data_IF_521418968296
#
_entry.id   IF_521418968296
#
_cell.length_a   1.000
_cell.length_b   1.000
_cell.length_c   1.000
_cell.angle_alpha   90.00
_cell.angle_beta   90.00
_cell.angle_gamma   90.00
#
_symmetry.space_group_name_H-M   'P 1'
#
loop_
_entity.id
_entity.type
_entity.pdbx_description
1 polymer ?
#
# COMPACT_ATOMS: atom_id res chain seq x y z
N UNK A 1 69.85 -26.85 -3.23
CA UNK A 1 69.98 -25.97 -2.32
C UNK A 1 68.27 -25.23 -2.72
N UNK A 2 67.77 -25.61 -1.42
CA UNK A 2 66.18 -25.61 -1.52
C UNK A 2 64.98 -24.12 -1.73
N UNK A 3 63.70 -24.00 -2.33
CA UNK A 3 62.85 -23.00 -2.26
C UNK A 3 63.10 -21.81 -3.26
N UNK A 4 62.04 -21.46 -3.77
CA UNK A 4 60.47 -21.79 -3.48
C UNK A 4 59.76 -21.21 -4.39
N UNK A 5 58.31 -21.97 -4.07
CA UNK A 5 56.57 -21.55 -4.78
C UNK A 5 56.43 -20.36 -3.83
N UNK A 6 55.12 -20.23 -4.62
CA UNK A 6 53.64 -19.73 -4.45
C UNK A 6 54.04 -18.43 -4.72
N UNK A 7 52.60 -17.80 -5.28
CA UNK A 7 51.10 -18.25 -5.35
C UNK A 7 50.83 -17.16 -6.03
N UNK A 8 49.51 -17.39 -6.80
CA UNK A 8 48.28 -16.79 -7.25
C UNK A 8 47.23 -16.63 -5.94
N UNK A 9 47.32 -15.69 -5.70
CA UNK A 9 46.30 -14.88 -4.48
C UNK A 9 45.93 -13.52 -5.26
N UNK A 10 44.69 -13.30 -5.99
CA UNK A 10 43.61 -13.26 -4.91
C UNK A 10 43.37 -11.59 -4.92
N UNK A 11 42.29 -10.92 -5.40
CA UNK A 11 41.11 -11.14 -4.84
C UNK A 11 40.06 -9.93 -5.86
N UNK A 12 39.53 -10.75 -6.96
CA UNK A 12 38.51 -9.80 -7.69
C UNK A 12 37.04 -10.25 -6.44
N UNK A 13 36.66 -9.10 -5.79
CA UNK A 13 35.64 -8.73 -4.63
C UNK A 13 34.49 -9.03 -5.45
N UNK A 14 33.57 -9.70 -5.66
CA UNK A 14 32.60 -10.10 -5.91
C UNK A 14 31.44 -8.09 -5.26
N UNK A 15 31.15 -7.90 -6.31
CA UNK A 15 30.30 -6.69 -6.36
C UNK A 15 29.07 -8.02 -6.39
N UNK A 16 28.92 -8.75 -5.39
CA UNK A 16 27.47 -8.65 -4.81
C UNK A 16 26.92 -7.63 -4.08
N UNK A 17 26.37 -6.74 -5.25
CA UNK A 17 25.83 -5.14 -4.96
C UNK A 17 24.20 -5.85 -5.19
N UNK A 18 23.75 -5.96 -4.13
CA UNK A 18 22.14 -6.44 -3.80
C UNK A 18 21.63 -6.68 -4.89
N UNK A 19 20.86 -7.23 -5.50
CA UNK A 19 19.67 -6.93 -6.33
C UNK A 19 18.68 -6.43 -5.03
N UNK A 20 18.34 -5.27 -5.38
CA UNK A 20 16.98 -4.66 -4.76
C UNK A 20 16.33 -5.56 -5.23
N UNK A 21 16.13 -6.34 -4.14
CA UNK A 21 14.49 -7.25 -4.33
C UNK A 21 13.31 -6.22 -4.25
N UNK A 22 12.91 -6.59 -5.97
CA UNK A 22 11.35 -5.75 -5.79
C UNK A 22 11.01 -6.45 -4.61
N UNK A 23 10.21 -5.06 -4.14
CA UNK A 23 9.11 -5.96 -2.57
C UNK A 23 8.41 -6.62 -3.45
N UNK A 24 8.53 -8.13 -3.79
CA UNK A 24 7.37 -8.97 -4.26
C UNK A 24 6.70 -9.57 -3.31
N UNK A 25 5.53 -8.84 -3.20
CA UNK A 25 4.37 -9.52 -1.99
C UNK A 25 4.64 -10.85 -2.17
N UNK A 26 5.25 -11.83 -1.93
CA UNK A 26 5.50 -13.19 -2.12
C UNK A 26 4.40 -13.99 -1.18
N UNK A 27 3.92 -13.54 -0.09
CA UNK A 27 3.21 -13.82 0.52
C UNK A 27 1.72 -12.65 0.92
N UNK A 28 0.37 -12.90 1.01
CA UNK A 28 -0.52 -12.40 1.94
C UNK A 28 -0.53 -10.72 2.26
N UNK A 29 0.32 -11.51 3.40
CA UNK A 29 0.90 -10.62 4.29
C UNK A 29 1.58 -9.28 4.21
N UNK A 30 2.17 -9.61 3.14
CA UNK A 30 3.50 -9.08 2.79
C UNK A 30 2.56 -7.95 1.41
N UNK A 31 1.76 -7.97 0.91
CA UNK A 31 1.21 -7.66 -0.03
C UNK A 31 -0.13 -6.99 0.77
N UNK A 32 -0.97 -6.99 1.75
CA UNK A 32 -1.41 -6.31 2.62
C UNK A 32 -0.78 -5.30 3.57
N UNK A 33 0.32 -5.49 3.70
CA UNK A 33 1.33 -4.52 4.49
C UNK A 33 1.60 -3.64 3.23
N UNK A 34 2.23 -4.28 2.48
CA UNK A 34 2.52 -3.17 0.89
C UNK A 34 1.29 -2.42 0.60
N UNK A 35 -0.22 -2.67 0.60
CA UNK A 35 -1.07 -2.02 0.01
C UNK A 35 -1.31 -1.09 1.40
N UNK A 36 -0.88 -1.20 2.69
CA UNK A 36 -1.04 -0.25 3.91
C UNK A 36 -0.05 0.80 3.66
N UNK A 37 1.01 0.63 3.36
CA UNK A 37 2.16 1.25 3.04
C UNK A 37 2.12 2.28 2.09
N UNK A 38 2.03 1.54 1.07
CA UNK A 38 1.36 2.48 -0.06
C UNK A 38 0.48 3.72 0.10
N UNK A 39 -0.77 3.20 0.62
CA UNK A 39 -1.82 4.19 0.74
C UNK A 39 -1.71 4.88 1.67
N UNK A 40 -0.71 4.75 3.19
CA UNK A 40 0.04 5.60 3.70
C UNK A 40 0.75 6.81 3.68
N UNK A 41 1.68 6.19 2.39
CA UNK A 41 2.57 7.23 1.43
C UNK A 41 1.86 7.96 0.46
N UNK A 42 0.74 7.69 0.39
CA UNK A 42 -0.25 8.50 -0.63
C UNK A 42 0.25 8.13 -1.96
N UNK A 43 0.98 6.69 -2.68
CA UNK A 43 1.75 6.38 -3.85
C UNK A 43 0.65 6.22 -4.41
N UNK A 44 -0.11 6.41 -5.17
CA UNK A 44 -1.40 6.09 -6.15
C UNK A 44 -0.37 5.16 -7.39
N UNK A 45 0.78 4.61 -7.43
CA UNK A 45 1.28 4.12 -8.51
C UNK A 45 1.89 2.69 -8.11
N UNK A 46 2.24 2.88 -6.94
CA UNK A 46 2.50 1.79 -5.83
C UNK A 46 1.03 0.87 -5.23
N UNK A 47 0.09 1.54 -5.31
CA UNK A 47 -1.89 1.52 -5.14
C UNK A 47 -1.58 0.26 -6.06
N UNK A 48 -1.66 1.16 -7.59
CA UNK A 48 -2.14 0.30 -8.73
C UNK A 48 -1.59 -0.81 -8.78
N UNK A 49 -0.42 -1.05 -8.52
CA UNK A 49 0.48 -2.08 -8.66
C UNK A 49 0.12 -3.32 -7.81
N UNK A 50 -0.73 -2.68 -6.70
CA UNK A 50 -0.96 -3.89 -5.72
C UNK A 50 -2.52 -4.25 -5.44
N UNK A 51 -3.30 -3.47 -6.47
CA UNK A 51 -5.01 -4.15 -6.59
C UNK A 51 -5.01 -4.57 -8.04
N UNK A 52 -6.43 -5.22 -7.86
CA UNK A 52 -6.63 -5.92 -9.11
C UNK A 52 -7.16 -4.75 -10.37
N UNK A 53 -6.70 -5.14 -11.19
CA UNK A 53 -6.70 -4.04 -12.53
C UNK A 53 -8.49 -3.39 -12.54
N UNK A 54 -9.41 -4.33 -12.64
CA UNK A 54 -10.35 -4.10 -12.40
C UNK A 54 -11.30 -3.12 -11.21
N UNK A 55 -10.47 -3.25 -10.46
CA UNK A 55 -10.68 -2.83 -8.81
C UNK A 55 -10.28 -0.97 -8.96
N UNK A 56 -9.24 -1.19 -9.75
CA UNK A 56 -8.42 0.46 -10.01
C UNK A 56 -9.52 1.05 -11.02
N UNK A 57 -9.29 2.64 -10.60
CA UNK A 57 -10.26 3.64 -11.13
C UNK A 57 -9.78 4.87 -11.04
N UNK A 58 -9.00 5.24 -12.46
CA UNK A 58 -8.03 6.06 -12.60
C UNK A 58 -8.82 7.44 -12.29
N UNK A 59 -9.90 7.68 -11.73
CA UNK A 59 -10.60 9.09 -11.85
C UNK A 59 -10.92 9.30 -10.15
N UNK A 60 -10.33 7.91 -9.46
CA UNK A 60 -10.70 8.02 -7.52
C UNK A 60 -9.24 7.69 -7.62
N UNK A 61 -8.00 8.77 -7.66
CA UNK A 61 -7.07 8.58 -6.80
C UNK A 61 -6.66 9.10 -5.18
N UNK A 62 -6.09 9.10 -4.52
CA UNK A 62 -5.50 10.14 -3.66
C UNK A 62 -5.62 11.50 -3.45
N UNK A 63 -4.61 11.65 -4.78
CA UNK A 63 -4.50 13.21 -4.86
C UNK A 63 -6.14 13.56 -5.30
N UNK A 64 -6.77 12.98 -6.20
CA UNK A 64 -8.40 13.54 -6.64
C UNK A 64 -9.26 14.00 -5.47
N UNK A 65 -9.22 12.59 -4.88
CA UNK A 65 -10.44 12.55 -3.59
C UNK A 65 -9.77 13.80 -2.33
N UNK A 66 -8.08 14.02 -2.26
CA UNK A 66 -8.00 15.33 -1.76
C UNK A 66 -8.38 16.69 -2.27
N UNK A 67 -8.15 16.57 -3.37
CA UNK A 67 -8.70 17.97 -4.06
C UNK A 67 -10.17 18.16 -3.92
N UNK A 68 -10.67 17.00 -4.25
CA UNK A 68 -12.40 16.91 -3.93
C UNK A 68 -12.90 17.64 -2.75
N UNK A 69 -11.91 16.50 -1.38
CA UNK A 69 -12.58 17.32 -0.26
C UNK A 69 -12.14 18.72 -0.20
N UNK A 70 -11.24 19.23 -0.26
CA UNK A 70 -10.21 20.71 -0.43
C UNK A 70 -11.40 21.88 -0.90
N UNK A 71 -11.81 20.91 -1.85
CA UNK A 71 -12.96 21.86 -2.93
C UNK A 71 -14.45 21.97 -1.77
N UNK A 72 -14.89 21.38 -0.86
CA UNK A 72 -15.56 21.21 -0.19
C UNK A 72 -15.67 22.38 1.35
N UNK A 73 -14.28 21.85 1.87
CA UNK A 73 -13.58 22.31 3.17
C UNK A 73 -12.12 22.42 2.57
N UNK A 74 -11.42 23.83 2.64
CA UNK A 74 -9.88 23.94 2.53
C UNK A 74 -9.49 23.23 3.67
N UNK A 75 -9.95 22.78 4.62
CA UNK A 75 -9.26 22.68 6.03
C UNK A 75 -8.60 20.84 5.66
N UNK A 76 -9.66 20.68 5.30
CA UNK A 76 -9.75 18.84 4.67
C UNK A 76 -8.59 18.99 3.74
N UNK A 77 -7.75 19.53 2.98
CA UNK A 77 -6.36 19.67 2.32
C UNK A 77 -5.49 19.11 3.05
N UNK A 78 -5.15 19.05 4.12
CA UNK A 78 -3.83 18.66 5.03
C UNK A 78 -4.11 16.95 5.81
N UNK A 79 -5.64 16.46 5.52
CA UNK A 79 -6.07 15.43 6.31
C UNK A 79 -5.19 14.29 5.86
N UNK A 80 -4.26 13.48 6.81
CA UNK A 80 -3.75 12.30 6.51
C UNK A 80 -4.66 11.26 6.84
N UNK A 81 -4.77 10.36 6.41
CA UNK A 81 -5.27 9.55 6.70
C UNK A 81 -4.26 7.78 6.89
N UNK A 82 -4.81 7.30 7.89
CA UNK A 82 -3.71 6.06 8.23
C UNK A 82 -4.18 4.89 8.16
N UNK A 83 -3.31 3.81 7.96
CA UNK A 83 -4.27 2.45 8.41
C UNK A 83 -2.98 1.43 8.19
N UNK A 84 -2.78 0.24 8.83
CA UNK A 84 -2.13 -0.85 8.95
C UNK A 84 -2.87 -2.07 8.36
N UNK A 85 -1.74 -3.26 8.02
CA UNK A 85 -2.40 -4.49 7.77
C UNK A 85 -2.35 -4.76 9.18
N UNK A 86 -4.19 -5.90 9.47
CA UNK A 86 -4.93 -6.77 10.05
C UNK A 86 -4.48 -7.76 10.11
N UNK A 87 -5.43 -8.33 10.30
CA UNK A 87 -5.34 -10.19 10.53
C UNK A 87 -5.14 -10.30 8.84
N UNK A 88 -4.84 -11.54 8.78
CA UNK A 88 -4.95 -12.32 7.21
C UNK A 88 -5.25 -13.76 7.52
N UNK A 89 -6.32 -14.31 6.64
CA UNK A 89 -7.26 -15.44 7.42
C UNK A 89 -7.93 -16.04 6.00
N UNK A 90 -8.17 -17.06 6.16
CA UNK A 90 -8.69 -18.29 5.03
C UNK A 90 -8.03 -18.60 3.99
N UNK A 91 -6.34 -18.71 4.48
CA UNK A 91 -5.30 -18.94 3.00
C UNK A 91 -5.33 -20.05 2.67
N UNK A 92 -5.13 -19.94 1.53
CA UNK A 92 -5.00 -21.35 0.35
C UNK A 92 -3.93 -20.21 -0.40
N UNK A 93 -2.86 -21.56 -1.26
CA UNK A 93 -1.86 -21.24 -2.19
C UNK A 93 -2.73 -20.19 -3.28
N UNK A 94 -3.48 -19.67 -3.49
CA UNK A 94 -3.66 -18.80 -4.61
C UNK A 94 -4.79 -17.90 -4.12
N UNK A 95 -5.16 -17.89 -2.77
CA UNK A 95 -6.37 -16.81 -1.94
C UNK A 95 -6.28 -16.41 -0.82
N UNK A 96 -6.42 -15.46 -0.24
CA UNK A 96 -6.47 -14.73 1.32
C UNK A 96 -7.45 -14.01 1.49
N UNK A 97 -7.59 -13.40 3.13
CA UNK A 97 -8.63 -12.77 3.21
C UNK A 97 -7.85 -11.82 4.11
N UNK A 98 -7.84 -10.59 3.59
CA UNK A 98 -6.88 -9.11 4.69
C UNK A 98 -8.17 -8.70 5.23
N UNK A 99 -7.33 -7.70 6.15
CA UNK A 99 -8.38 -6.44 6.78
C UNK A 99 -7.26 -5.26 7.12
N UNK A 100 -7.59 -3.99 6.62
CA UNK A 100 -7.22 -3.07 6.49
C UNK A 100 -7.66 -2.14 8.20
N UNK A 101 -6.86 -2.19 8.76
CA UNK A 101 -7.21 -1.37 10.11
C UNK A 101 -6.90 0.45 10.19
N UNK A 102 -8.35 0.73 10.27
CA UNK A 102 -7.64 2.35 10.86
C UNK A 102 -7.11 2.56 11.40
N UNK A 103 -6.26 3.50 11.51
CA UNK A 103 -5.68 4.58 12.67
C UNK A 103 -5.88 5.75 12.85
N UNK A 104 -5.90 6.19 14.13
CA UNK A 104 -6.55 7.73 14.30
C UNK A 104 -5.88 8.97 13.08
N UNK A 105 -6.91 9.21 12.40
CA UNK A 105 -6.75 10.29 11.10
C UNK A 105 -6.23 11.50 11.60
N UNK A 106 -5.06 12.05 11.06
CA UNK A 106 -4.61 13.56 11.77
C UNK A 106 -5.05 14.52 10.87
N UNK A 107 -5.18 15.76 11.55
CA UNK A 107 -5.73 16.93 10.96
C UNK A 107 -6.87 16.92 10.59
N UNK A 108 -8.22 15.98 11.21
CA UNK A 108 -9.26 16.05 10.58
C UNK A 108 -9.37 17.25 11.90
N UNK A 109 -10.28 18.66 11.39
CA UNK A 109 -11.10 19.30 12.29
C UNK A 109 -12.53 18.75 12.77
N UNK A 110 -12.57 18.96 14.04
CA UNK A 110 -13.20 18.41 15.30
C UNK A 110 -14.94 19.53 14.90
N UNK A 111 -14.75 20.40 14.44
CA UNK A 111 -15.86 21.40 13.85
C UNK A 111 -16.19 21.36 12.54
N UNK A 112 -16.27 20.08 11.74
CA UNK A 112 -16.77 19.73 10.17
C UNK A 112 -17.94 21.10 10.01
N UNK A 113 -18.34 21.07 8.86
CA UNK A 113 -19.86 21.45 8.37
C UNK A 113 -20.56 19.85 8.48
N UNK A 114 -21.82 19.73 8.12
CA UNK A 114 -22.51 18.99 7.81
C UNK A 114 -22.48 18.71 6.41
N UNK A 115 -21.97 19.56 5.92
CA UNK A 115 -21.58 19.37 4.09
C UNK A 115 -20.53 18.87 4.03
N UNK A 116 -19.65 18.81 4.44
CA UNK A 116 -18.06 18.33 4.40
C UNK A 116 -18.06 16.96 5.32
N UNK A 117 -19.44 16.94 6.25
CA UNK A 117 -19.45 15.42 7.11
C UNK A 117 -19.74 14.40 6.01
N UNK A 118 -21.05 15.18 5.26
CA UNK A 118 -21.50 14.42 3.87
C UNK A 118 -20.77 13.83 2.96
N UNK A 119 -20.16 15.10 2.36
CA UNK A 119 -18.63 15.15 1.73
C UNK A 119 -18.07 13.69 1.78
N UNK A 120 -17.54 13.47 3.00
CA UNK A 120 -16.40 12.41 3.87
C UNK A 120 -17.37 11.20 3.38
N UNK A 121 -18.35 11.30 4.02
CA UNK A 121 -19.10 9.91 3.82
C UNK A 121 -19.28 8.84 2.42
N UNK A 122 -19.89 10.54 1.90
CA UNK A 122 -20.76 10.06 0.00
C UNK A 122 -19.24 9.54 -0.44
N UNK A 123 -17.97 9.99 -0.49
CA UNK A 123 -16.97 9.56 -0.97
C UNK A 123 -16.36 9.01 -0.62
N UNK A 124 -16.95 8.05 -0.04
CA UNK A 124 -15.90 6.46 1.06
C UNK A 124 -14.64 6.88 1.73
N UNK A 125 -14.27 8.19 2.30
CA UNK A 125 -13.74 8.44 3.01
C UNK A 125 -13.52 7.41 3.77
N UNK A 126 -12.51 6.91 4.04
CA UNK A 126 -11.37 7.83 4.78
C UNK A 126 -10.03 7.02 3.13
N UNK A 127 -10.64 6.73 2.27
CA UNK A 127 -9.70 6.35 0.99
C UNK A 127 -10.18 5.73 -0.12
N UNK A 128 -9.24 6.37 -1.01
CA UNK A 128 -9.77 7.31 -2.58
C UNK A 128 -10.08 5.81 -3.23
N UNK A 129 -9.81 4.87 -3.26
CA UNK A 129 -9.79 3.11 -3.77
C UNK A 129 -10.72 2.72 -3.17
N UNK A 130 -12.03 2.01 -3.79
CA UNK A 130 -12.99 1.32 -3.17
C UNK A 130 -12.65 0.21 -2.29
N UNK A 131 -11.19 -0.32 -2.52
CA UNK A 131 -10.33 -1.21 -1.80
C UNK A 131 -9.96 -0.85 -0.42
N UNK A 132 -9.61 0.21 -0.11
CA UNK A 132 -9.43 0.91 1.31
C UNK A 132 -10.11 1.23 2.26
N UNK A 133 -10.96 0.66 2.41
CA UNK A 133 -12.40 1.74 3.23
C UNK A 133 -11.60 0.47 4.61
N UNK A 134 -11.79 1.74 5.64
CA UNK A 134 -11.60 0.90 7.19
C UNK A 134 -12.43 -0.24 7.75
N UNK A 135 -11.80 -1.06 8.17
CA UNK A 135 -12.54 -2.14 8.24
C UNK A 135 -13.20 -3.36 7.70
N UNK A 136 -12.78 -2.67 6.04
CA UNK A 136 -13.19 -3.73 5.34
C UNK A 136 -12.19 -5.05 4.65
N UNK A 137 -13.00 -6.09 4.61
CA UNK A 137 -12.24 -7.47 3.65
C UNK A 137 -12.03 -7.43 2.94
N UNK A 138 -10.58 -7.17 2.72
CA UNK A 138 -10.33 -7.81 1.62
C UNK A 138 -9.70 -8.71 1.25
N UNK A 139 -9.96 -9.14 -0.47
CA UNK A 139 -10.04 -10.07 -1.00
C UNK A 139 -8.36 -10.46 -1.50
N UNK A 140 -7.31 -11.00 -1.17
CA UNK A 140 -5.67 -10.79 -1.45
C UNK A 140 -5.88 -12.15 -2.66
N UNK A 141 -5.44 -12.13 -3.64
CA UNK A 141 -5.60 -13.52 -5.06
C UNK A 141 -3.80 -13.45 -5.13
N UNK A 142 -3.59 -14.47 -5.77
CA UNK A 142 -1.89 -14.48 -6.51
C UNK A 142 -2.59 -14.43 -8.25
N UNK A 143 -1.74 -13.24 -8.77
CA UNK A 143 -1.78 -12.92 -10.04
C UNK A 143 -0.38 -12.56 -10.75
N UNK A 144 -0.72 -13.31 -11.69
CA UNK A 144 0.74 -13.24 -12.61
C UNK A 144 1.92 -13.35 -11.45
N UNK A 145 2.01 -14.08 -10.88
CA UNK A 145 2.90 -14.22 -9.68
C UNK A 145 3.01 -14.02 -8.77
N UNK A 146 2.28 -12.88 -8.26
CA UNK A 146 2.12 -11.70 -7.17
C UNK A 146 0.74 -11.66 -6.49
N UNK A 147 0.82 -11.57 -4.86
CA UNK A 147 -0.30 -11.17 -4.37
C UNK A 147 -0.93 -10.26 -4.10
N UNK A 148 -2.06 -9.65 -4.34
CA UNK A 148 -2.98 -8.43 -5.17
C UNK A 148 -4.07 -8.84 -4.28
N UNK A 149 -4.66 -6.68 -4.39
CA UNK A 149 -5.69 -6.78 -3.60
C UNK A 149 -7.11 -7.03 -4.65
N UNK A 150 -7.98 -7.42 -4.59
CA UNK A 150 -9.31 -7.27 -4.61
C UNK A 150 -10.36 -7.49 -3.71
#
# INVERSE_FOLDING_TARGET
>A
MVAGVVGLSGWLVACSGSAQSADTADTPEAALAALARATNDQDDDAIKKLVCAEKWREQYTFRSTLAELAGVDPRLADVEYRVQAGEVRDKTDTTATGVLERLPTKGMPDDLSAEADAALDSMAAPLPIGLVRAGDVIKLIVENGAWVAC
#
